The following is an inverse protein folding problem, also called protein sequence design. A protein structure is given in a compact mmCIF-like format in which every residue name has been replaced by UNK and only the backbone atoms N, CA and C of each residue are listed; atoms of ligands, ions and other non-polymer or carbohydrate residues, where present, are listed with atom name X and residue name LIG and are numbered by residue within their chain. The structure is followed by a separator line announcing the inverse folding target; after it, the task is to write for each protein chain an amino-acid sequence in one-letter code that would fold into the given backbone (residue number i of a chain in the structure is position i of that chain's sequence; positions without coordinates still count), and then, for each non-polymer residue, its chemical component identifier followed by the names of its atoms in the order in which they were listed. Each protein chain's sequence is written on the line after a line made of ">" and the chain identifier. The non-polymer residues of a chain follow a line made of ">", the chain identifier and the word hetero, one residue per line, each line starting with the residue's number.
data_IF_289707501003
#
_entry.id   IF_289707501003
#
_cell.length_a   1.000
_cell.length_b   1.000
_cell.length_c   1.000
_cell.angle_alpha   90.00
_cell.angle_beta   90.00
_cell.angle_gamma   90.00
#
_symmetry.space_group_name_H-M   'P 1'
#
loop_
_entity.id
_entity.type
_entity.pdbx_description
1 polymer ?
#
# COMPACT_ATOMS: atom_id res chain seq x y z
N UNK A 1 -29.34 -5.20 2.76
CA UNK A 1 -27.80 -5.83 2.72
C UNK A 1 -26.69 -5.30 3.38
N UNK A 2 -26.16 -5.85 4.39
CA UNK A 2 -24.78 -5.51 4.91
C UNK A 2 -23.45 -5.35 4.43
N UNK A 3 -22.75 -4.34 4.16
CA UNK A 3 -21.54 -4.52 3.34
C UNK A 3 -20.42 -4.81 4.62
N UNK A 4 -19.68 -5.89 4.65
CA UNK A 4 -18.59 -6.43 5.36
C UNK A 4 -17.92 -4.48 5.56
N UNK A 5 -17.34 -4.80 6.76
CA UNK A 5 -16.46 -3.53 7.04
C UNK A 5 -15.19 -4.21 7.70
N UNK A 6 -14.08 -3.43 7.51
CA UNK A 6 -13.16 -3.87 7.51
C UNK A 6 -12.23 -2.56 8.27
N UNK A 7 -11.52 -2.80 9.09
CA UNK A 7 -10.37 -1.54 10.05
C UNK A 7 -9.20 -2.13 9.96
N UNK A 8 -8.15 -1.49 9.58
CA UNK A 8 -6.91 -2.03 9.95
C UNK A 8 -5.87 -0.66 10.60
N UNK A 9 -4.94 -1.23 11.49
CA UNK A 9 -4.13 -0.51 12.58
C UNK A 9 -3.24 -0.41 12.01
N UNK A 10 -2.19 0.73 12.13
CA UNK A 10 -0.03 1.00 11.82
C UNK A 10 0.12 1.20 13.10
N UNK A 11 1.47 1.16 13.39
CA UNK A 11 1.84 1.90 14.28
C UNK A 11 3.68 2.18 13.61
N UNK A 12 3.51 3.93 13.42
CA UNK A 12 5.26 3.98 13.25
C UNK A 12 6.17 4.56 13.94
N UNK A 13 6.98 3.96 14.12
CA UNK A 13 7.92 5.38 15.15
C UNK A 13 8.88 5.42 14.25
N UNK A 14 9.35 6.82 14.30
CA UNK A 14 10.60 7.23 13.76
C UNK A 14 10.44 8.37 12.32
N UNK A 15 9.36 8.25 12.00
CA UNK A 15 8.64 8.98 10.97
C UNK A 15 9.13 8.41 9.61
N UNK A 16 9.63 9.10 8.55
CA UNK A 16 9.92 8.75 7.21
C UNK A 16 11.14 8.04 7.42
N UNK A 17 11.61 7.67 8.27
CA UNK A 17 13.24 6.81 8.45
C UNK A 17 13.82 6.04 9.75
N UNK A 18 12.11 5.86 9.94
CA UNK A 18 12.12 4.55 11.00
C UNK A 18 11.29 3.52 10.89
N UNK A 19 9.96 2.99 11.78
CA UNK A 19 9.95 1.25 11.14
C UNK A 19 8.24 1.35 11.62
N UNK A 20 7.09 0.98 10.26
CA UNK A 20 6.27 0.98 10.88
C UNK A 20 5.87 -0.63 10.56
N UNK A 21 4.53 -1.20 11.69
CA UNK A 21 4.20 -2.05 11.62
C UNK A 21 2.46 -2.16 11.37
N UNK A 22 1.70 -3.14 10.81
CA UNK A 22 0.34 -3.25 10.95
C UNK A 22 0.19 -4.35 12.68
N UNK A 23 -0.98 -3.73 13.04
CA UNK A 23 -1.56 -4.26 14.27
C UNK A 23 -1.67 -5.99 14.13
N UNK A 24 -1.48 -6.45 13.37
CA UNK A 24 -1.85 -8.27 12.88
C UNK A 24 -0.54 -8.46 12.40
N UNK A 25 0.40 -7.33 12.41
CA UNK A 25 1.62 -7.60 11.84
C UNK A 25 2.16 -8.55 10.74
N UNK A 26 1.04 -8.44 9.84
CA UNK A 26 1.24 -8.68 8.40
C UNK A 26 2.25 -8.08 7.49
N UNK A 27 2.20 -6.89 7.47
CA UNK A 27 3.28 -5.66 7.42
C UNK A 27 3.96 -5.14 8.15
N UNK A 28 5.01 -5.11 8.08
CA UNK A 28 6.39 -4.85 8.75
C UNK A 28 7.53 -4.01 8.03
N UNK A 29 7.40 -2.76 7.85
CA UNK A 29 8.24 -2.43 7.15
C UNK A 29 9.66 -1.19 7.57
N UNK A 30 10.95 -1.20 7.12
CA UNK A 30 11.57 -0.44 7.70
C UNK A 30 11.59 0.68 6.93
N UNK A 31 11.56 2.40 6.75
CA UNK A 31 10.98 3.37 6.40
C UNK A 31 12.46 3.90 6.00
N UNK A 32 12.66 4.71 5.03
CA UNK A 32 13.84 5.51 4.85
C UNK A 32 13.78 6.28 3.98
N UNK A 33 14.48 7.20 4.07
CA UNK A 33 14.56 8.43 2.58
C UNK A 33 15.21 8.19 1.57
N UNK A 34 14.55 8.03 0.44
CA UNK A 34 15.02 7.67 -0.85
C UNK A 34 16.40 8.57 -1.19
N UNK A 35 17.18 8.23 -1.84
CA UNK A 35 18.73 8.65 -1.86
C UNK A 35 18.16 10.67 -2.77
N UNK A 36 17.32 10.52 -3.17
CA UNK A 36 17.32 12.01 -3.86
C UNK A 36 17.00 12.79 -2.67
N UNK A 37 16.45 12.71 -1.85
CA UNK A 37 16.02 13.02 -0.33
C UNK A 37 17.58 13.16 0.49
N UNK A 38 18.35 12.83 0.39
CA UNK A 38 19.54 12.88 1.56
C UNK A 38 19.51 11.41 2.22
N UNK A 39 18.70 10.38 1.86
CA UNK A 39 18.68 8.90 2.87
C UNK A 39 19.40 8.25 2.18
N UNK A 40 19.13 7.08 2.69
CA UNK A 40 20.77 5.78 2.37
C UNK A 40 20.05 5.03 1.27
N UNK A 41 18.62 4.66 0.98
CA UNK A 41 17.75 4.30 0.48
C UNK A 41 17.83 2.84 0.87
N UNK A 42 18.14 2.44 1.60
CA UNK A 42 18.16 0.82 2.50
C UNK A 42 16.91 0.66 2.73
N UNK A 43 15.70 1.36 2.49
CA UNK A 43 14.25 0.85 2.89
C UNK A 43 13.37 1.40 1.84
N UNK A 44 12.22 0.66 2.70
CA UNK A 44 10.78 1.60 1.88
C UNK A 44 10.37 2.77 2.29
N UNK A 45 9.74 3.46 1.19
CA UNK A 45 9.49 4.57 1.96
C UNK A 45 7.72 5.11 1.92
N UNK A 46 6.87 6.35 2.45
CA UNK A 46 5.76 6.16 2.52
C UNK A 46 5.15 6.04 1.00
N UNK A 47 5.48 6.85 0.49
CA UNK A 47 5.13 7.05 -1.13
C UNK A 47 5.43 5.79 -1.80
N UNK A 48 6.01 4.73 -1.78
CA UNK A 48 6.11 3.18 -2.22
C UNK A 48 5.01 2.54 -2.04
N UNK A 49 4.92 2.70 -0.74
CA UNK A 49 3.61 1.96 0.10
C UNK A 49 2.58 2.52 -0.29
N UNK A 50 2.43 4.06 -0.89
CA UNK A 50 0.86 4.65 -1.37
C UNK A 50 0.84 3.56 -2.68
N UNK A 51 1.87 3.98 -3.33
CA UNK A 51 1.57 3.34 -4.48
C UNK A 51 1.24 2.15 -4.99
N UNK A 52 1.54 1.63 -4.11
CA UNK A 52 1.19 -0.01 -4.51
C UNK A 52 -0.16 -0.34 -3.62
N UNK A 53 -0.50 0.32 -2.42
CA UNK A 53 -1.80 0.49 -2.26
C UNK A 53 -2.86 0.66 -2.70
N UNK A 54 -2.70 2.18 -3.76
CA UNK A 54 -3.50 2.57 -4.39
C UNK A 54 -3.62 1.82 -5.89
N UNK A 55 -2.23 1.58 -6.16
CA UNK A 55 -2.12 0.34 -7.39
C UNK A 55 -3.23 -0.58 -7.38
N UNK A 56 -2.99 -1.08 -6.22
CA UNK A 56 -4.25 -2.33 -6.14
C UNK A 56 -5.36 -2.14 -6.17
N UNK A 57 -5.80 -0.90 -5.66
CA UNK A 57 -7.40 -0.77 -5.76
C UNK A 57 -7.54 -0.36 -6.36
N UNK A 58 -6.83 0.23 -7.84
CA UNK A 58 -7.66 0.56 -9.14
C UNK A 58 -7.26 0.01 -9.50
N UNK A 59 -6.47 -1.28 -10.14
CA UNK A 59 -6.26 -2.68 -10.77
C UNK A 59 -7.49 -3.36 -10.12
N UNK A 60 -8.11 -3.89 -8.67
CA UNK A 60 -9.41 -4.34 -8.70
C UNK A 60 -10.73 -3.76 -9.28
N UNK A 61 -10.81 -2.15 -9.40
CA UNK A 61 -11.85 -1.70 -9.84
C UNK A 61 -12.00 -1.98 -11.41
N UNK A 62 -10.68 -1.80 -11.96
CA UNK A 62 -10.69 -1.89 -13.55
C UNK A 62 -11.09 -3.56 -13.76
N UNK A 63 -10.51 -4.32 -13.31
CA UNK A 63 -10.77 -5.84 -12.82
C UNK A 63 -12.35 -6.08 -12.83
N UNK A 64 -13.11 -4.86 -11.95
CA UNK A 64 -14.55 -5.86 -11.51
C UNK A 64 -15.29 -5.03 -13.35
N UNK A 65 -15.14 -3.76 -13.04
CA UNK A 65 -15.70 -3.40 -14.65
C UNK A 65 -15.41 -3.78 -15.87
N UNK A 66 -14.35 -4.56 -15.86
CA UNK A 66 -14.36 -5.24 -17.50
C UNK A 66 -15.34 -6.55 -17.19
N UNK A 67 -15.06 -7.40 -16.25
CA UNK A 67 -15.86 -8.44 -15.57
C UNK A 67 -17.52 -7.95 -16.38
N UNK A 68 -17.94 -7.20 -15.52
CA UNK A 68 -19.59 -6.52 -15.28
C UNK A 68 -19.54 -6.58 -17.13
N UNK A 69 -18.93 -5.73 -17.32
CA UNK A 69 -19.23 -5.58 -19.26
C UNK A 69 -18.91 -6.15 -20.43
N UNK A 70 -18.33 -7.26 -19.66
CA UNK A 70 -17.83 -8.77 -20.42
C UNK A 70 -16.93 -8.11 -21.62
N UNK A 71 -15.93 -7.19 -21.06
CA UNK A 71 -14.43 -6.56 -21.54
C UNK A 71 -13.48 -7.74 -20.97
N UNK A 72 -12.37 -7.89 -21.85
CA UNK A 72 -11.36 -8.79 -21.29
C UNK A 72 -10.56 -7.46 -21.00
N UNK A 73 -9.72 -8.06 -19.53
CA UNK A 73 -8.80 -7.17 -18.53
C UNK A 73 -7.42 -7.77 -18.93
N UNK A 74 -6.60 -6.92 -19.42
CA UNK A 74 -5.30 -7.55 -19.83
C UNK A 74 -4.65 -7.03 -18.56
N UNK A 75 -4.20 -7.64 -17.83
CA UNK A 75 -3.43 -7.33 -16.14
C UNK A 75 -1.52 -6.52 -16.79
#
# INVERSE_FOLDING_TARGET
>A
MTNPSYSTQARVIGGRSGHGRTSDGKLEVDLRLPKEFGGDGAGTNPEQLFAIGYAACFSSVVTMLAERKRLQAVP
#
